data_IF_163926286794
#
_entry.id   IF_163926286794
#
_cell.length_a   1.000
_cell.length_b   1.000
_cell.length_c   1.000
_cell.angle_alpha   90.00
_cell.angle_beta   90.00
_cell.angle_gamma   90.00
#
_symmetry.space_group_name_H-M   'P 1'
#
loop_
_entity.id
_entity.type
_entity.pdbx_description
1 polymer ?
#
# COMPACT_ATOMS: atom_id res chain seq x y z
N UNK A 1 -26.94 -52.08 80.63
CA UNK A 1 -26.78 -52.24 78.96
C UNK A 1 -27.32 -50.71 78.78
N UNK A 2 -27.12 -49.73 79.11
CA UNK A 2 -27.80 -48.42 78.53
C UNK A 2 -26.26 -47.56 78.48
N UNK A 3 -25.35 -47.73 78.49
CA UNK A 3 -24.75 -46.36 78.39
C UNK A 3 -23.25 -46.39 76.85
N UNK A 4 -24.24 -47.81 76.38
CA UNK A 4 -23.19 -47.49 74.59
C UNK A 4 -24.53 -46.79 73.55
N UNK A 5 -25.87 -46.98 73.91
CA UNK A 5 -26.74 -46.07 72.79
C UNK A 5 -26.37 -44.83 72.81
N UNK A 6 -26.34 -43.69 74.02
CA UNK A 6 -25.69 -42.78 74.05
C UNK A 6 -24.88 -41.95 73.37
N UNK A 7 -23.61 -42.75 73.29
CA UNK A 7 -22.63 -42.56 72.46
C UNK A 7 -22.67 -42.44 70.76
N UNK A 8 -23.34 -43.65 70.36
CA UNK A 8 -23.75 -43.58 69.42
C UNK A 8 -24.62 -42.48 68.68
N UNK A 9 -25.87 -41.73 69.19
CA UNK A 9 -27.18 -40.43 69.45
C UNK A 9 -25.74 -38.93 68.99
N UNK A 10 -25.01 -38.98 69.68
CA UNK A 10 -24.06 -37.97 70.03
C UNK A 10 -23.23 -37.39 68.90
N UNK A 11 -22.02 -38.57 68.33
CA UNK A 11 -22.05 -38.78 67.04
C UNK A 11 -22.80 -38.79 65.65
N UNK A 12 -23.61 -38.84 65.35
CA UNK A 12 -24.88 -38.97 64.33
C UNK A 12 -24.70 -37.54 64.12
N UNK A 13 -25.48 -36.67 65.47
CA UNK A 13 -25.73 -35.47 65.82
C UNK A 13 -24.49 -34.14 65.19
N UNK A 14 -23.59 -34.86 66.09
CA UNK A 14 -22.19 -34.17 65.13
C UNK A 14 -21.77 -34.38 63.56
N UNK A 15 -22.51 -35.50 63.27
CA UNK A 15 -21.79 -36.15 61.67
C UNK A 15 -23.28 -35.12 60.87
N UNK A 16 -23.93 -35.11 61.34
CA UNK A 16 -25.36 -34.49 60.66
C UNK A 16 -24.84 -32.74 61.08
N UNK A 17 -24.65 -31.96 62.05
CA UNK A 17 -24.43 -30.88 62.19
C UNK A 17 -22.97 -29.96 60.67
N UNK A 18 -21.96 -31.19 61.06
CA UNK A 18 -21.20 -31.20 59.46
C UNK A 18 -21.14 -31.07 58.52
N UNK A 19 -22.73 -31.60 57.68
CA UNK A 19 -23.29 -31.84 56.57
C UNK A 19 -24.14 -30.76 56.09
N UNK A 20 -24.15 -29.91 57.22
CA UNK A 20 -24.62 -28.19 56.72
C UNK A 20 -23.49 -27.64 56.18
N UNK A 21 -22.25 -27.85 56.80
CA UNK A 21 -21.19 -26.76 56.46
C UNK A 21 -20.79 -26.33 54.94
N UNK A 22 -21.01 -27.47 54.03
CA UNK A 22 -20.54 -27.85 52.73
C UNK A 22 -21.59 -27.17 51.60
N UNK A 23 -22.62 -26.72 52.03
CA UNK A 23 -23.31 -25.62 51.25
C UNK A 23 -22.66 -24.24 51.06
N UNK A 24 -21.63 -23.93 50.70
CA UNK A 24 -21.01 -23.12 50.18
C UNK A 24 -21.17 -22.83 48.76
N UNK A 25 -22.32 -22.40 48.48
CA UNK A 25 -22.54 -21.76 46.73
C UNK A 25 -21.13 -20.57 46.36
N UNK A 26 -19.81 -20.58 46.52
CA UNK A 26 -18.95 -19.91 45.95
C UNK A 26 -19.60 -19.47 44.48
N UNK A 27 -20.31 -17.72 44.68
CA UNK A 27 -20.60 -17.37 43.61
C UNK A 27 -19.25 -16.76 42.95
N UNK A 28 -18.25 -17.09 42.00
CA UNK A 28 -17.23 -16.46 41.55
C UNK A 28 -17.93 -15.53 40.86
N UNK A 29 -17.61 -14.26 40.86
CA UNK A 29 -18.03 -13.22 41.18
C UNK A 29 -16.66 -12.64 39.91
N UNK A 30 -16.56 -12.90 38.72
CA UNK A 30 -15.92 -13.00 37.92
C UNK A 30 -15.81 -11.87 36.84
N UNK A 31 -16.42 -10.29 38.15
CA UNK A 31 -16.48 -9.10 37.53
C UNK A 31 -15.38 -8.15 37.92
N UNK A 32 -14.26 -8.96 38.60
CA UNK A 32 -12.94 -8.25 38.95
C UNK A 32 -11.74 -9.32 38.06
N UNK A 33 -12.08 -9.54 37.04
CA UNK A 33 -11.30 -10.86 36.03
C UNK A 33 -10.70 -9.34 35.48
N UNK A 34 -9.35 -9.31 35.64
CA UNK A 34 -8.71 -8.43 34.45
C UNK A 34 -9.32 -8.96 33.07
N UNK A 35 -10.04 -8.06 32.09
CA UNK A 35 -10.62 -7.99 31.09
C UNK A 35 -8.95 -8.09 30.10
N UNK A 36 -9.23 -8.92 29.12
CA UNK A 36 -7.35 -8.58 28.74
C UNK A 36 -7.70 -7.65 27.81
N UNK A 37 -7.02 -6.44 27.51
CA UNK A 37 -7.34 -5.18 26.47
C UNK A 37 -6.22 -5.73 24.70
N UNK A 38 -7.37 -5.69 24.11
CA UNK A 38 -6.68 -5.86 22.44
C UNK A 38 -6.57 -4.56 22.10
N UNK A 39 -5.00 -4.74 21.61
CA UNK A 39 -4.52 -3.56 21.25
C UNK A 39 -3.88 -3.79 19.66
N UNK A 40 -3.93 -2.26 18.78
CA UNK A 40 -3.21 -2.37 17.68
C UNK A 40 -2.26 -1.33 17.49
N UNK A 41 -1.37 -2.08 17.37
CA UNK A 41 0.39 -1.29 17.37
C UNK A 41 0.65 -1.09 15.30
N UNK A 42 1.05 0.30 15.04
CA UNK A 42 1.23 0.30 14.02
C UNK A 42 2.71 0.57 13.77
N UNK A 43 3.69 -0.35 12.18
CA UNK A 43 5.22 -0.10 11.97
C UNK A 43 4.90 0.18 10.51
N UNK A 44 5.94 0.88 10.24
CA UNK A 44 6.85 0.39 8.28
C UNK A 44 7.92 0.60 8.31
N UNK A 45 8.37 -0.59 8.24
CA UNK A 45 9.50 -1.65 8.38
C UNK A 45 10.13 -1.71 6.79
N UNK A 46 8.76 -1.77 6.16
CA UNK A 46 8.71 -2.42 4.61
C UNK A 46 9.39 -1.23 3.67
N UNK A 47 10.37 -0.66 3.71
CA UNK A 47 11.60 0.07 3.13
C UNK A 47 12.49 -0.07 3.02
N UNK A 48 13.09 0.90 2.57
CA UNK A 48 14.87 1.09 2.16
C UNK A 48 15.93 2.03 2.67
N UNK A 49 15.11 2.75 4.01
CA UNK A 49 15.92 2.99 4.50
C UNK A 49 16.76 2.29 5.45
N UNK A 50 18.25 2.92 5.35
CA UNK A 50 18.77 2.24 6.38
C UNK A 50 19.30 3.03 7.95
N UNK A 51 18.98 3.87 7.71
CA UNK A 51 19.42 4.95 9.55
C UNK A 51 17.72 4.80 10.36
N UNK A 52 16.76 4.79 9.57
CA UNK A 52 15.67 4.39 10.64
C UNK A 52 14.82 3.03 10.18
N UNK A 53 15.22 2.36 11.11
CA UNK A 53 14.25 0.91 10.52
C UNK A 53 12.98 0.82 10.95
N UNK A 54 12.15 1.74 12.01
CA UNK A 54 10.50 2.10 11.35
C UNK A 54 10.53 3.48 11.32
N UNK A 55 9.60 3.68 10.48
CA UNK A 55 9.65 5.20 9.54
C UNK A 55 7.69 5.81 9.86
N UNK A 56 7.32 4.18 10.46
CA UNK A 56 5.90 4.69 11.05
C UNK A 56 5.63 6.54 11.44
N UNK A 57 5.90 6.76 12.54
CA UNK A 57 6.10 7.87 13.18
C UNK A 57 6.44 9.21 12.18
N UNK A 58 7.03 8.49 11.07
CA UNK A 58 7.90 9.66 10.25
C UNK A 58 6.83 10.15 9.27
N UNK A 59 6.95 9.07 8.24
CA UNK A 59 6.34 9.16 7.31
C UNK A 59 4.48 9.12 6.96
N UNK A 60 3.90 8.75 8.34
CA UNK A 60 2.70 8.05 8.76
C UNK A 60 2.12 9.39 9.50
N UNK A 61 1.08 10.20 9.27
CA UNK A 61 0.31 11.13 9.61
C UNK A 61 -1.05 10.89 9.96
N UNK A 62 -1.59 10.33 8.96
CA UNK A 62 -3.13 9.37 9.75
C UNK A 62 -3.38 8.11 9.61
N UNK A 63 -4.16 7.30 10.06
CA UNK A 63 -4.03 6.29 10.19
C UNK A 63 -5.71 6.23 9.90
N UNK A 64 -6.84 5.20 9.15
CA UNK A 64 -8.26 4.76 9.30
C UNK A 64 -8.22 3.14 9.63
N UNK A 65 -8.33 3.17 10.78
CA UNK A 65 -8.53 1.48 10.55
C UNK A 65 -9.88 0.97 10.89
N UNK A 66 -9.94 0.02 9.68
CA UNK A 66 -11.57 -0.32 9.55
C UNK A 66 -11.27 -1.85 9.86
N UNK A 67 -12.33 -1.90 10.97
CA UNK A 67 -12.28 -3.43 11.69
C UNK A 67 -13.80 -4.35 10.41
N UNK A 68 -13.72 -5.24 10.34
CA UNK A 68 -14.25 -6.14 9.48
C UNK A 68 -14.77 -7.25 10.37
N UNK A 69 -15.90 -8.11 10.40
CA UNK A 69 -15.84 -8.80 11.41
C UNK A 69 -15.81 -10.51 10.71
N UNK A 70 -15.65 -11.46 11.39
CA UNK A 70 -16.15 -13.24 10.69
C UNK A 70 -16.40 -13.16 9.55
N UNK A 71 -17.37 -12.56 9.65
CA UNK A 71 -18.28 -12.70 8.27
C UNK A 71 -17.83 -11.60 6.83
N UNK A 72 -16.81 -10.61 7.26
CA UNK A 72 -16.66 -10.05 6.44
C UNK A 72 -17.18 -8.95 6.10
N UNK A 73 -18.10 -8.75 7.10
CA UNK A 73 -18.68 -7.07 7.16
C UNK A 73 -18.25 -6.37 8.13
N UNK A 74 -18.33 -5.02 7.49
CA UNK A 74 -17.73 -3.71 7.93
C UNK A 74 -18.24 -3.80 9.90
N UNK A 75 -17.61 -3.32 10.06
CA UNK A 75 -18.05 -2.81 11.53
C UNK A 75 -17.48 -1.32 12.12
N UNK A 76 -16.77 -0.78 11.83
CA UNK A 76 -16.03 0.40 12.14
C UNK A 76 -14.56 0.74 11.70
N UNK A 77 -15.08 2.06 11.36
CA UNK A 77 -13.67 2.21 11.00
C UNK A 77 -13.26 4.00 12.44
N UNK A 78 -11.82 3.82 12.92
CA UNK A 78 -11.13 4.47 14.12
C UNK A 78 -10.11 5.65 12.97
N UNK A 79 -10.39 6.36 13.03
CA UNK A 79 -9.55 7.42 12.46
C UNK A 79 -9.03 8.36 13.51
N UNK A 80 -7.22 8.00 13.08
CA UNK A 80 -6.13 9.08 14.09
C UNK A 80 -5.47 10.04 13.37
N UNK A 81 -5.40 10.84 13.75
CA UNK A 81 -4.17 11.74 13.04
C UNK A 81 -3.09 12.03 13.96
N UNK A 82 -1.61 11.59 13.76
CA UNK A 82 -0.26 12.41 14.42
C UNK A 82 0.10 13.15 13.87
N UNK A 83 0.86 13.93 14.29
CA UNK A 83 1.41 15.33 13.91
C UNK A 83 2.76 15.63 14.66
N UNK A 84 3.72 14.42 15.10
CA UNK A 84 3.60 13.21 14.31
C UNK A 84 2.75 12.01 15.76
N UNK A 85 2.80 10.87 15.27
CA UNK A 85 2.42 9.70 16.43
C UNK A 85 3.23 9.72 17.17
N UNK A 86 3.02 9.49 18.57
CA UNK A 86 4.21 9.00 19.86
C UNK A 86 4.54 7.51 19.22
N UNK A 87 5.40 6.76 19.66
CA UNK A 87 6.28 5.58 19.32
C UNK A 87 5.21 4.20 19.75
N UNK A 88 4.68 5.47 20.91
CA UNK A 88 3.82 3.94 22.02
C UNK A 88 2.46 4.16 21.40
N UNK A 89 1.83 4.47 20.19
CA UNK A 89 1.20 4.63 19.57
C UNK A 89 0.45 3.67 19.18
N UNK A 90 -0.84 3.09 19.77
CA UNK A 90 -1.80 2.27 19.63
C UNK A 90 -3.64 2.60 19.91
N UNK A 91 -4.04 2.05 19.22
CA UNK A 91 -5.03 2.31 18.88
C UNK A 91 -5.88 0.74 19.85
N UNK A 92 -7.04 1.14 20.93
CA UNK A 92 -8.41 0.12 21.27
C UNK A 92 -9.06 -0.13 20.33
N UNK A 93 -9.42 -0.80 19.72
CA UNK A 93 -10.36 -1.16 18.75
C UNK A 93 -12.20 -1.65 19.50
N UNK A 94 -11.63 -1.70 20.94
CA UNK A 94 -12.78 -1.96 21.52
C UNK A 94 -13.75 -3.58 21.19
N UNK A 95 -12.91 -4.52 21.24
CA UNK A 95 -13.80 -5.96 20.20
C UNK A 95 -13.57 -6.61 21.47
N UNK A 96 -14.38 -7.77 21.39
CA UNK A 96 -14.79 -8.69 22.12
C UNK A 96 -14.07 -9.70 21.12
N UNK A 97 -14.45 -11.00 22.31
CA UNK A 97 -13.82 -12.08 22.13
C UNK A 97 -14.31 -12.61 20.37
N UNK A 98 -13.79 -12.55 19.22
CA UNK A 98 -13.65 -13.71 18.05
C UNK A 98 -12.96 -12.91 16.72
N UNK A 99 -12.91 -13.69 15.81
CA UNK A 99 -12.17 -13.43 14.93
C UNK A 99 -12.70 -11.86 13.65
N UNK A 100 -11.79 -11.14 13.72
CA UNK A 100 -11.55 -10.20 12.89
C UNK A 100 -10.72 -9.79 11.83
N UNK A 101 -11.17 -9.25 10.26
CA UNK A 101 -10.16 -8.64 9.94
C UNK A 101 -9.66 -6.89 10.12
N UNK A 102 -8.55 -6.43 10.65
CA UNK A 102 -8.06 -5.31 10.69
C UNK A 102 -7.51 -4.95 8.86
N UNK A 103 -7.99 -3.71 8.35
CA UNK A 103 -7.62 -3.01 7.23
C UNK A 103 -6.68 -1.68 7.90
N UNK A 104 -6.01 -1.16 7.64
CA UNK A 104 -5.65 0.39 7.41
C UNK A 104 -5.28 0.79 6.36
N UNK A 105 -5.73 1.82 6.52
CA UNK A 105 -4.85 2.88 5.33
C UNK A 105 -4.67 4.04 6.16
N UNK A 106 -3.35 4.70 5.48
CA UNK A 106 -2.72 5.39 6.36
C UNK A 106 -2.76 6.84 5.10
N UNK A 107 -2.70 7.83 5.63
CA UNK A 107 -2.93 9.23 5.16
C UNK A 107 -3.79 9.09 3.79
N UNK A 108 -4.66 9.07 3.70
CA UNK A 108 -6.00 9.16 3.44
C UNK A 108 -6.39 10.57 2.97
N UNK A 109 -6.27 11.37 2.18
CA UNK A 109 -6.71 12.64 1.87
C UNK A 109 -7.86 12.86 0.75
N UNK A 110 -8.13 14.03 0.33
CA UNK A 110 -9.23 13.76 -0.77
C UNK A 110 -8.20 13.81 -2.60
N UNK A 111 -7.39 13.37 -2.12
CA UNK A 111 -7.07 12.53 -3.37
C UNK A 111 -7.30 11.67 -3.42
N UNK A 112 -8.53 10.57 -3.11
CA UNK A 112 -8.72 9.20 -3.03
C UNK A 112 -10.16 9.03 -2.99
N UNK A 113 -11.18 8.15 -3.33
CA UNK A 113 -12.55 8.24 -3.35
C UNK A 113 -12.52 6.31 -2.96
N UNK A 114 -13.10 6.50 -1.45
CA UNK A 114 -13.67 5.13 -0.98
C UNK A 114 -14.99 4.93 -1.42
N UNK A 115 -15.51 3.27 -1.56
CA UNK A 115 -16.77 3.17 -2.24
C UNK A 115 -17.08 1.45 -2.16
N UNK A 116 -17.98 1.06 -1.66
CA UNK A 116 -18.93 2.39 -1.26
C UNK A 116 -19.06 3.35 0.08
N UNK A 117 -19.65 3.93 0.04
CA UNK A 117 -19.96 4.15 1.81
C UNK A 117 -20.24 2.97 2.77
N UNK A 118 -19.28 3.26 3.58
CA UNK A 118 -19.39 2.51 5.04
C UNK A 118 -20.43 1.97 5.70
N UNK A 119 -21.06 0.94 5.83
CA UNK A 119 -22.50 1.15 6.38
C UNK A 119 -22.03 -0.50 7.32
N UNK A 120 -22.00 -0.36 8.66
CA UNK A 120 -21.92 -1.45 9.52
C UNK A 120 -22.86 -2.73 9.30
N UNK A 121 -22.17 -3.74 9.53
CA UNK A 121 -23.36 -4.45 9.19
C UNK A 121 -23.97 -4.89 7.72
N UNK A 122 -23.71 -4.23 6.53
CA UNK A 122 -23.38 -4.30 5.19
C UNK A 122 -22.42 -3.93 4.05
N UNK A 123 -22.10 -2.93 4.47
CA UNK A 123 -20.72 -3.25 3.43
C UNK A 123 -19.83 -4.20 3.63
N UNK A 124 -19.85 -5.24 2.85
CA UNK A 124 -18.22 -6.35 3.06
C UNK A 124 -16.62 -5.63 2.46
N UNK A 125 -15.95 -6.28 2.59
CA UNK A 125 -14.48 -6.02 2.56
C UNK A 125 -14.42 -6.50 1.27
N UNK A 126 -15.32 -7.65 0.58
CA UNK A 126 -15.04 -8.29 -0.89
C UNK A 126 -15.61 -6.52 -2.00
N UNK A 127 -16.50 -5.54 -1.49
CA UNK A 127 -17.08 -4.71 -2.25
C UNK A 127 -16.47 -3.33 -1.67
N UNK A 128 -15.11 -3.23 -0.66
CA UNK A 128 -14.99 -2.25 -0.50
C UNK A 128 -13.71 -1.65 -1.27
N UNK A 129 -13.91 -0.77 -1.88
CA UNK A 129 -12.70 -0.63 -2.61
C UNK A 129 -11.88 1.12 -2.27
N UNK A 130 -10.69 1.45 -2.91
CA UNK A 130 -9.86 2.95 -2.54
C UNK A 130 -9.68 3.01 -4.40
N UNK A 131 -10.17 4.17 -4.78
CA UNK A 131 -10.16 4.57 -5.84
C UNK A 131 -8.79 6.13 -6.18
N UNK A 132 -8.27 6.16 -6.67
CA UNK A 132 -7.20 7.63 -6.69
C UNK A 132 -8.38 8.29 -7.33
N UNK A 133 -8.12 9.72 -7.61
CA UNK A 133 -9.11 10.82 -8.21
C UNK A 133 -8.19 11.39 -9.17
N UNK A 134 -8.92 11.52 -10.15
CA UNK A 134 -8.24 11.95 -11.51
C UNK A 134 -9.20 13.16 -11.67
N UNK A 135 -8.21 14.20 -12.44
CA UNK A 135 -9.00 15.06 -13.12
C UNK A 135 -9.79 14.89 -14.41
N UNK A 136 -10.85 16.39 -14.63
CA UNK A 136 -12.41 15.55 -16.16
C UNK A 136 -11.67 14.87 -17.15
N UNK A 137 -10.09 14.95 -17.49
CA UNK A 137 -9.27 14.46 -18.44
C UNK A 137 -9.12 12.90 -17.91
N UNK A 138 -9.27 12.51 -16.72
CA UNK A 138 -9.18 11.29 -16.16
C UNK A 138 -7.21 10.99 -16.31
N UNK A 139 -6.74 12.27 -16.25
CA UNK A 139 -5.50 12.41 -15.73
C UNK A 139 -4.78 12.62 -13.78
N UNK A 140 -4.09 12.46 -13.68
CA UNK A 140 -2.79 13.21 -12.56
C UNK A 140 -1.41 13.15 -13.27
N UNK A 141 -1.18 15.11 -12.62
CA UNK A 141 0.14 15.28 -13.36
C UNK A 141 0.19 16.10 -11.90
N UNK A 142 0.07 15.84 -10.70
CA UNK A 142 0.87 16.22 -9.23
C UNK A 142 1.26 15.34 -8.62
N UNK A 143 2.36 15.75 -7.40
CA UNK A 143 2.84 14.80 -6.64
C UNK A 143 1.41 14.44 -5.63
N UNK A 144 1.39 13.16 -5.73
CA UNK A 144 0.53 12.33 -5.06
C UNK A 144 1.19 12.36 -3.23
N UNK A 145 0.16 12.57 -2.51
CA UNK A 145 0.25 12.15 -0.85
C UNK A 145 0.33 10.53 -0.61
N UNK A 146 1.98 10.36 0.44
CA UNK A 146 2.08 8.86 0.55
C UNK A 146 0.78 7.88 1.43
N UNK A 147 0.16 6.92 0.13
CA UNK A 147 -0.60 6.35 0.62
C UNK A 147 -0.35 5.16 1.37
N UNK A 148 -0.48 4.60 2.83
CA UNK A 148 -0.24 3.59 3.47
C UNK A 148 -1.04 2.19 3.51
N UNK A 149 -0.83 0.87 3.94
CA UNK A 149 -2.20 -0.54 3.58
C UNK A 149 -1.17 -1.35 4.88
N UNK A 150 -2.19 -1.47 5.17
CA UNK A 150 -1.69 -2.97 6.25
C UNK A 150 -2.92 -3.58 6.13
N UNK A 151 -2.77 -5.19 6.16
CA UNK A 151 -4.20 -5.92 6.54
C UNK A 151 -3.78 -7.27 7.16
N UNK A 152 -5.01 -7.53 8.41
CA UNK A 152 -3.90 -8.62 9.20
C UNK A 152 -5.79 -9.21 9.74
N UNK A 153 -6.04 -10.07 9.50
CA UNK A 153 -6.30 -11.45 10.48
C UNK A 153 -6.20 -11.76 11.63
N UNK A 154 -7.10 -11.43 12.76
CA UNK A 154 -6.40 -11.81 13.96
C UNK A 154 -7.61 -12.14 15.09
N UNK A 155 -7.43 -13.14 15.92
CA UNK A 155 -8.26 -13.63 16.63
C UNK A 155 -7.87 -12.98 18.40
N UNK A 156 -9.27 -12.30 18.93
CA UNK A 156 -9.22 -11.66 20.09
C UNK A 156 -9.47 -12.20 20.84
N UNK A 157 -9.15 -12.81 22.03
CA UNK A 157 -9.21 -13.40 23.56
C UNK A 157 -9.07 -12.46 24.75
N UNK A 158 -10.32 -12.35 25.08
CA UNK A 158 -10.60 -11.70 26.10
C UNK A 158 -9.93 -11.97 27.61
N UNK A 159 -9.05 -13.21 27.46
CA UNK A 159 -8.04 -13.19 28.88
C UNK A 159 -6.47 -12.71 29.30
N UNK A 160 -6.24 -12.04 28.44
CA UNK A 160 -5.00 -11.70 28.29
C UNK A 160 -4.45 -10.30 27.61
N UNK A 161 -3.83 -9.60 27.99
CA UNK A 161 -3.53 -8.48 27.01
C UNK A 161 -2.33 -8.67 26.06
N UNK A 162 -3.34 -8.59 24.92
CA UNK A 162 -2.72 -8.87 23.56
C UNK A 162 -2.35 -7.67 22.70
N UNK A 163 -1.22 -7.17 21.99
CA UNK A 163 -1.00 -5.85 20.80
C UNK A 163 -0.59 -7.09 19.39
N UNK A 164 -1.49 -6.79 19.16
CA UNK A 164 -1.38 -6.64 17.00
C UNK A 164 -0.81 -6.12 16.24
N UNK A 165 0.35 -6.59 15.42
CA UNK A 165 1.31 -5.37 14.91
C UNK A 165 0.70 -5.33 13.71
N UNK A 166 0.21 -4.19 12.97
CA UNK A 166 -0.27 -4.11 11.32
C UNK A 166 1.05 -3.44 10.95
N UNK A 167 1.75 -4.10 10.32
CA UNK A 167 3.02 -3.54 9.60
C UNK A 167 2.54 -3.26 7.80
N UNK A 168 2.52 -1.88 7.79
CA UNK A 168 2.31 -1.13 6.33
C UNK A 168 3.35 -1.05 5.57
N UNK A 169 2.85 -1.09 4.18
CA UNK A 169 3.37 -0.79 2.99
C UNK A 169 3.00 0.21 2.17
N UNK A 170 4.12 0.91 1.96
CA UNK A 170 3.56 2.09 1.20
C UNK A 170 3.65 2.04 -0.51
N UNK A 171 2.30 2.42 -0.78
CA UNK A 171 1.51 2.63 -2.71
C UNK A 171 2.00 3.54 -3.15
N UNK A 172 2.42 4.53 -2.92
CA UNK A 172 2.86 5.34 -3.79
C UNK A 172 4.36 5.40 -4.21
N UNK A 173 4.53 5.59 -5.52
CA UNK A 173 6.06 5.35 -6.12
C UNK A 173 6.04 6.72 -7.14
N UNK A 174 8.06 7.17 -6.73
CA UNK A 174 7.99 7.94 -7.79
C UNK A 174 9.07 7.04 -9.04
N UNK A 175 8.79 7.90 -10.05
CA UNK A 175 9.37 7.77 -11.34
C UNK A 175 10.26 8.63 -12.08
N UNK A 176 11.13 8.92 -11.87
CA UNK A 176 12.52 9.49 -12.49
C UNK A 176 12.67 9.38 -14.02
N UNK A 177 12.00 9.46 -14.70
CA UNK A 177 12.39 9.44 -16.18
C UNK A 177 12.89 10.38 -16.74
N UNK A 178 14.32 10.17 -17.95
CA UNK A 178 15.19 10.90 -18.64
C UNK A 178 14.83 10.01 -20.02
N UNK A 179 14.95 11.08 -20.43
CA UNK A 179 14.94 10.49 -22.14
C UNK A 179 16.28 11.19 -23.15
N UNK A 180 16.85 10.38 -23.62
CA UNK A 180 17.66 11.15 -24.47
C UNK A 180 17.95 11.03 -25.74
N UNK A 181 17.89 11.71 -26.79
CA UNK A 181 18.38 11.63 -28.33
C UNK A 181 20.05 11.95 -28.55
N UNK A 182 20.02 10.70 -29.90
CA UNK A 182 21.41 10.37 -30.18
C UNK A 182 21.16 10.55 -31.78
N UNK A 183 22.25 10.56 -32.19
CA UNK A 183 21.98 10.25 -33.70
C UNK A 183 22.76 9.16 -33.69
N UNK A 184 22.44 8.43 -34.99
CA UNK A 184 23.32 7.25 -35.70
C UNK A 184 24.17 6.82 -35.19
N UNK A 185 25.51 7.91 -35.24
CA UNK A 185 26.50 7.80 -35.01
C UNK A 185 27.22 8.25 -33.59
N UNK A 186 25.62 8.18 -32.31
CA UNK A 186 26.03 7.73 -30.80
C UNK A 186 26.18 9.00 -30.16
N UNK A 187 26.48 10.18 -31.03
CA UNK A 187 26.60 11.42 -30.35
C UNK A 187 25.33 12.26 -30.06
N UNK A 188 25.35 12.50 -28.85
CA UNK A 188 24.21 13.51 -28.73
C UNK A 188 23.61 14.80 -29.99
N UNK A 189 21.93 14.55 -29.85
CA UNK A 189 21.25 15.40 -31.02
C UNK A 189 21.32 16.62 -30.86
N UNK A 190 21.91 16.82 -31.69
CA UNK A 190 21.51 18.91 -31.88
C UNK A 190 20.60 19.53 -32.41
N UNK A 191 19.29 18.79 -32.71
CA UNK A 191 18.04 19.08 -33.97
C UNK A 191 17.53 19.64 -32.67
N UNK A 192 17.33 19.83 -31.72
CA UNK A 192 15.82 20.32 -30.64
C UNK A 192 15.32 18.84 -30.51
N UNK A 193 15.65 17.71 -30.86
CA UNK A 193 15.15 16.30 -30.41
C UNK A 193 13.84 16.32 -29.37
N UNK A 194 14.27 17.50 -28.20
CA UNK A 194 13.18 17.13 -27.27
C UNK A 194 12.54 17.87 -27.47
N UNK A 195 11.61 18.73 -28.53
CA UNK A 195 10.73 19.98 -28.43
C UNK A 195 9.35 19.11 -28.90
N UNK A 196 8.72 18.96 -28.30
CA UNK A 196 6.69 18.75 -28.71
C UNK A 196 7.20 17.64 -28.17
N UNK A 197 7.89 16.67 -27.47
CA UNK A 197 8.02 15.32 -26.70
C UNK A 197 6.56 15.60 -25.68
N UNK A 198 5.76 14.82 -25.90
CA UNK A 198 4.84 14.08 -24.41
C UNK A 198 5.53 12.93 -23.93
N UNK A 199 5.10 13.07 -22.88
CA UNK A 199 5.60 11.39 -22.01
C UNK A 199 4.30 11.49 -20.99
N UNK A 200 4.05 9.93 -21.12
CA UNK A 200 2.59 9.56 -20.15
C UNK A 200 3.02 7.91 -19.65
N UNK A 201 2.11 7.50 -18.61
CA UNK A 201 2.24 6.44 -18.28
C UNK A 201 0.83 6.18 -17.93
N UNK A 202 0.29 4.99 -18.50
CA UNK A 202 -1.13 4.68 -19.11
C UNK A 202 -1.23 3.27 -17.72
N UNK A 203 -2.66 3.47 -16.68
CA UNK A 203 -2.94 2.96 -16.00
C UNK A 203 -4.48 2.34 -16.47
N UNK A 204 -4.60 1.11 -17.42
CA UNK A 204 -5.82 0.71 -17.98
C UNK A 204 -6.76 0.48 -16.37
N UNK A 205 -6.08 -0.09 -15.39
CA UNK A 205 -7.21 -0.17 -14.12
C UNK A 205 -7.45 1.03 -13.45
N UNK A 206 -6.90 2.11 -13.55
CA UNK A 206 -8.00 3.36 -13.28
C UNK A 206 -7.26 3.64 -11.80
N UNK A 207 -6.05 3.00 -10.94
CA UNK A 207 -5.62 2.87 -9.67
C UNK A 207 -6.37 2.94 -8.78
N UNK A 208 -7.09 1.78 -8.97
CA UNK A 208 -8.18 1.12 -7.71
C UNK A 208 -8.38 -0.17 -7.65
N UNK A 209 -7.85 -0.22 -6.00
CA UNK A 209 -7.62 -0.97 -4.82
C UNK A 209 -8.66 -1.61 -4.16
N UNK A 210 -9.07 -3.07 -4.34
CA UNK A 210 -9.92 -3.54 -2.92
C UNK A 210 -9.22 -3.57 -1.40
N UNK A 211 -9.90 -3.93 -0.81
CA UNK A 211 -9.50 -3.80 0.51
C UNK A 211 -8.23 -4.25 1.29
N UNK A 212 -8.14 -5.48 0.35
CA UNK A 212 -6.64 -6.54 0.29
C UNK A 212 -5.46 -6.05 -0.28
N UNK A 213 -5.63 -4.34 -0.91
CA UNK A 213 -4.73 -4.12 -1.67
C UNK A 213 -4.54 -4.70 -2.67
N UNK A 214 -5.45 -5.44 -4.01
CA UNK A 214 -5.20 -6.11 -4.87
C UNK A 214 -5.68 -5.22 -5.52
N UNK A 215 -5.00 -4.91 -7.04
CA UNK A 215 -6.13 -3.70 -8.36
C UNK A 215 -7.15 -4.44 -9.03
N UNK A 216 -7.56 -3.59 -8.85
CA UNK A 216 -9.49 -4.08 -9.90
C UNK A 216 -9.51 -3.26 -10.66
N UNK A 217 -10.15 -3.57 -12.03
CA UNK A 217 -10.25 -2.46 -13.18
C UNK A 217 -11.46 -1.68 -12.45
N UNK A 218 -11.57 -0.76 -12.43
CA UNK A 218 -12.48 0.40 -12.56
C UNK A 218 -13.28 0.25 -13.54
N UNK A 219 -13.00 0.23 -14.82
CA UNK A 219 -13.62 0.45 -15.92
C UNK A 219 -13.10 1.55 -16.73
N UNK A 220 -12.17 2.84 -16.56
CA UNK A 220 -11.50 3.68 -17.04
C UNK A 220 -10.09 3.37 -16.70
N UNK A 221 -9.76 4.35 -17.76
CA UNK A 221 -8.25 4.44 -17.57
C UNK A 221 -7.47 5.55 -17.26
N UNK A 222 -6.80 5.44 -16.30
CA UNK A 222 -5.92 6.90 -15.97
C UNK A 222 -4.64 7.10 -16.42
N UNK A 223 -4.44 8.19 -16.91
CA UNK A 223 -3.34 8.69 -17.42
C UNK A 223 -2.23 9.42 -16.60
N UNK A 224 -1.29 8.91 -15.98
CA UNK A 224 -0.16 10.06 -15.01
C UNK A 224 0.96 10.85 -16.30
N UNK A 225 0.93 11.94 -15.57
CA UNK A 225 1.92 12.80 -15.97
C UNK A 225 3.14 13.18 -15.21
N UNK A 226 4.07 13.96 -15.86
CA UNK A 226 5.04 14.45 -15.16
C UNK A 226 4.67 15.18 -14.52
N UNK A 227 4.34 15.43 -12.82
CA UNK A 227 4.43 16.87 -11.86
C UNK A 227 5.85 17.61 -11.87
N UNK A 228 6.90 16.71 -12.44
CA UNK A 228 8.43 17.92 -12.32
C UNK A 228 8.51 17.65 -13.97
N UNK A 229 8.71 18.43 -15.38
CA UNK A 229 9.16 18.13 -16.32
C UNK A 229 10.12 19.45 -16.63
N UNK A 230 11.34 18.90 -17.36
CA UNK A 230 12.85 20.41 -18.18
C UNK A 230 12.95 19.46 -19.29
N UNK A 231 13.00 20.08 -20.00
CA UNK A 231 13.89 19.84 -21.16
C UNK A 231 14.79 20.27 -21.50
N UNK A 232 16.05 19.81 -21.85
CA UNK A 232 17.57 20.22 -21.45
C UNK A 232 17.87 19.96 -23.20
N UNK A 233 17.62 21.52 -23.97
CA UNK A 233 18.19 22.16 -25.33
C UNK A 233 19.47 21.86 -25.40
N UNK A 234 20.37 21.76 -24.62
CA UNK A 234 21.66 21.91 -24.85
C UNK A 234 22.18 20.29 -25.27
N UNK A 235 21.35 19.44 -24.39
CA UNK A 235 21.63 18.18 -24.68
C UNK A 235 20.41 17.32 -24.84
N UNK A 236 19.48 17.59 -25.95
CA UNK A 236 18.34 17.15 -26.43
C UNK A 236 17.73 16.22 -25.19
N UNK A 237 17.69 16.68 -24.08
CA UNK A 237 17.13 15.43 -22.80
C UNK A 237 15.77 16.06 -22.77
N UNK A 238 14.91 15.35 -22.04
CA UNK A 238 13.36 15.11 -21.33
C UNK A 238 14.44 14.63 -19.93
N UNK A 239 13.98 15.30 -18.98
CA UNK A 239 13.69 14.60 -17.65
C UNK A 239 12.35 15.04 -16.37
N UNK A 240 11.56 13.91 -16.26
CA UNK A 240 10.58 14.15 -16.04
C UNK A 240 10.08 13.40 -14.46
N UNK A 241 9.49 13.59 -13.66
CA UNK A 241 9.41 13.06 -12.50
C UNK A 241 7.59 12.80 -12.32
N UNK A 242 7.10 11.43 -12.42
CA UNK A 242 5.95 11.14 -11.79
C UNK A 242 5.74 10.58 -10.67
N UNK A 243 4.65 10.75 -9.78
CA UNK A 243 3.94 9.94 -9.04
C UNK A 243 3.21 9.10 -9.41
N UNK A 244 3.32 7.76 -9.03
CA UNK A 244 2.42 6.88 -9.69
C UNK A 244 2.11 5.91 -8.28
N UNK A 245 0.80 5.34 -7.91
CA UNK A 245 0.60 4.33 -7.19
C UNK A 245 0.80 3.02 -7.42
N UNK A 246 1.12 1.92 -6.87
CA UNK A 246 1.31 0.48 -6.58
C UNK A 246 1.56 0.15 -7.91
N UNK A 247 2.82 -0.57 -7.98
CA UNK A 247 3.37 -1.07 -8.87
C UNK A 247 3.16 -1.99 -8.33
N UNK A 248 2.08 -3.59 -9.47
CA UNK A 248 2.55 -4.68 -9.17
C UNK A 248 2.33 -5.84 -9.99
N UNK A 249 2.96 -7.22 -9.77
CA UNK A 249 3.36 -8.19 -10.43
C UNK A 249 2.22 -8.18 -11.36
N UNK A 250 2.42 -8.67 -12.84
CA UNK A 250 1.29 -8.79 -13.78
C UNK A 250 0.34 -8.11 -14.16
N UNK A 251 0.56 -6.53 -13.16
CA UNK A 251 -0.74 -5.76 -13.86
C UNK A 251 0.61 -4.77 -14.62
N UNK A 252 -0.18 -4.00 -15.77
CA UNK A 252 0.35 -3.44 -16.92
C UNK A 252 0.65 -2.06 -16.70
N UNK A 253 1.06 -1.30 -16.57
CA UNK A 253 1.16 -0.11 -17.10
C UNK A 253 1.68 0.36 -17.86
N UNK A 254 1.63 1.24 -18.90
CA UNK A 254 1.78 1.60 -20.18
C UNK A 254 2.72 2.89 -20.33
N UNK A 255 4.23 2.45 -20.06
CA UNK A 255 5.00 4.36 -20.73
C UNK A 255 4.98 4.39 -22.07
N UNK A 256 4.88 5.26 -22.20
CA UNK A 256 4.56 6.50 -23.70
C UNK A 256 5.37 7.56 -24.04
N UNK A 257 6.01 7.27 -25.09
CA UNK A 257 6.91 8.73 -25.48
C UNK A 257 6.29 8.71 -26.87
N UNK A 258 5.54 10.14 -26.82
CA UNK A 258 5.33 10.92 -28.27
C UNK A 258 5.99 12.12 -28.79
N UNK A 259 5.51 11.98 -30.05
CA UNK A 259 6.33 13.57 -30.49
C UNK A 259 4.61 14.15 -30.97
N UNK A 260 4.43 15.35 -30.85
CA UNK A 260 3.16 15.86 -31.16
C UNK A 260 3.82 16.59 -32.72
N UNK A 261 3.31 16.00 -33.57
CA UNK A 261 3.48 16.46 -35.18
C UNK A 261 2.63 18.07 -35.56
N UNK A 262 3.30 18.59 -36.18
CA UNK A 262 2.68 19.70 -37.02
C UNK A 262 0.97 19.48 -37.45
N UNK A 263 0.99 19.12 -37.73
CA UNK A 263 -0.65 18.12 -38.66
C UNK A 263 -1.20 18.39 -36.78
N UNK A 264 -1.19 18.54 -35.70
CA UNK A 264 -1.71 17.76 -34.35
C UNK A 264 -1.92 16.54 -33.88
N UNK A 265 -1.40 15.36 -34.95
CA UNK A 265 -0.95 14.20 -34.78
C UNK A 265 0.55 13.49 -33.79
N UNK A 266 -0.34 12.68 -33.30
CA UNK A 266 0.96 12.04 -31.87
C UNK A 266 1.63 11.01 -32.89
N UNK A 267 3.02 10.98 -32.98
CA UNK A 267 3.53 9.77 -33.70
C UNK A 267 4.24 9.17 -31.96
N UNK A 268 4.76 7.85 -31.58
CA UNK A 268 4.65 6.88 -31.00
C UNK A 268 6.02 7.35 -31.29
N UNK A 269 7.08 7.24 -30.19
CA UNK A 269 8.08 6.87 -30.07
C UNK A 269 8.91 6.50 -29.48
N UNK A 270 8.06 5.59 -28.31
CA UNK A 270 8.62 4.30 -27.69
C UNK A 270 7.40 4.21 -26.85
N UNK A 271 7.43 2.75 -26.45
CA UNK A 271 6.48 2.04 -25.83
C UNK A 271 6.72 0.98 -25.22
N UNK A 272 6.38 0.61 -23.92
CA UNK A 272 6.99 -0.29 -23.03
C UNK A 272 6.04 -0.36 -21.86
N UNK A 273 6.15 -1.63 -21.25
CA UNK A 273 4.91 -1.97 -19.73
C UNK A 273 6.45 -1.60 -18.70
N UNK A 274 6.26 -0.56 -18.18
CA UNK A 274 6.80 -0.43 -17.19
C UNK A 274 7.11 -1.06 -16.21
N UNK A 275 6.12 -1.65 -15.78
CA UNK A 275 6.15 -2.73 -14.42
C UNK A 275 7.15 -3.36 -14.69
N UNK A 276 7.32 -4.25 -15.89
CA UNK A 276 7.92 -5.09 -16.39
C UNK A 276 9.72 -5.13 -16.89
N UNK A 277 9.75 -3.50 -17.47
CA UNK A 277 10.46 -3.16 -17.45
C UNK A 277 11.15 -2.71 -15.88
N UNK A 278 11.17 -2.68 -15.32
CA UNK A 278 11.66 -1.60 -13.63
C UNK A 278 11.97 -3.63 -13.11
N UNK A 279 11.03 -4.65 -13.36
CA UNK A 279 11.38 -5.28 -12.86
C UNK A 279 12.58 -6.17 -13.48
N UNK A 280 13.38 -6.16 -14.82
CA UNK A 280 14.16 -6.39 -15.11
C UNK A 280 15.27 -6.20 -14.30
N UNK A 281 15.55 -5.26 -13.76
CA UNK A 281 16.54 -4.95 -12.27
C UNK A 281 16.58 -6.15 -11.32
N UNK A 282 17.79 -6.45 -11.08
CA UNK A 282 17.74 -7.92 -9.89
C UNK A 282 17.18 -7.88 -8.45
N UNK A 283 17.18 -5.93 -8.08
CA UNK A 283 16.62 -5.65 -6.83
C UNK A 283 14.48 -5.31 -6.74
N UNK A 284 14.26 -5.98 -7.78
CA UNK A 284 12.94 -5.63 -8.02
C UNK A 284 12.48 -6.78 -8.65
N UNK A 285 12.19 -8.16 -8.88
CA UNK A 285 12.08 -8.75 -9.52
C UNK A 285 10.61 -9.53 -8.47
N UNK A 286 10.62 -9.62 -7.47
CA UNK A 286 9.31 -9.86 -6.42
C UNK A 286 8.46 -8.74 -6.14
N UNK A 287 7.17 -9.13 -5.99
CA UNK A 287 6.26 -8.04 -5.67
C UNK A 287 7.04 -6.89 -4.07
N UNK A 288 7.18 -8.05 -3.30
CA UNK A 288 7.95 -7.79 -2.05
C UNK A 288 9.11 -6.60 -2.31
N UNK A 289 9.76 -6.52 -3.26
CA UNK A 289 11.00 -6.01 -3.64
C UNK A 289 10.24 -4.39 -3.87
N UNK A 290 9.37 -4.81 -5.00
CA UNK A 290 8.63 -3.77 -5.78
C UNK A 290 7.66 -2.64 -4.79
N UNK A 291 7.47 -3.38 -3.58
CA UNK A 291 6.72 -2.63 -2.75
C UNK A 291 8.09 -2.03 -1.27
N UNK A 292 8.40 -2.43 -1.12
CA UNK A 292 9.96 -1.43 -0.75
C UNK A 292 10.65 -0.97 -1.31
N UNK A 293 10.57 -0.56 -2.44
CA UNK A 293 11.39 0.28 -2.97
C UNK A 293 10.41 1.38 -3.75
N UNK A 294 10.52 2.88 -3.79
CA UNK A 294 9.41 3.51 -4.07
C UNK A 294 10.04 4.83 -4.79
N UNK A 295 11.24 4.80 -5.38
CA UNK A 295 12.12 5.54 -6.40
C UNK A 295 12.51 4.56 -7.45
N UNK A 296 12.20 4.88 -8.74
CA UNK A 296 12.64 4.41 -9.65
C UNK A 296 13.11 5.35 -10.37
N UNK A 297 14.84 5.14 -11.21
CA UNK A 297 15.14 5.54 -12.23
C UNK A 297 15.41 4.96 -13.40
N UNK A 298 14.49 5.54 -14.84
CA UNK A 298 14.32 5.44 -15.93
C UNK A 298 15.04 5.85 -17.17
N UNK A 299 16.12 5.91 -18.03
CA UNK A 299 16.47 6.01 -19.32
C UNK A 299 16.39 5.42 -20.22
N UNK A 300 15.62 6.26 -21.24
CA UNK A 300 15.18 5.62 -22.63
C UNK A 300 15.88 6.53 -23.78
N UNK A 301 16.82 5.94 -24.16
CA UNK A 301 17.92 6.73 -25.30
C UNK A 301 17.24 5.98 -26.80
N UNK A 302 16.90 7.45 -27.18
CA UNK A 302 16.57 7.14 -29.01
C UNK A 302 17.36 7.79 -29.70
N UNK A 303 17.90 6.78 -30.84
CA UNK A 303 18.21 7.47 -32.34
C UNK A 303 17.08 8.28 -33.40
N UNK A 304 18.01 9.40 -32.89
CA UNK A 304 17.11 10.58 -34.50
C UNK A 304 18.17 10.21 -35.86
N UNK A 305 17.34 9.87 -36.85
CA UNK A 305 17.78 9.54 -38.05
C UNK A 305 17.78 10.88 -39.08
N UNK A 306 17.67 11.84 -38.32
CA UNK A 306 18.24 13.47 -38.95
C UNK A 306 17.62 13.96 -40.18
N UNK A 307 16.71 12.53 -40.89
CA UNK A 307 15.13 13.29 -41.38
C UNK A 307 13.90 13.85 -40.54
N UNK A 308 13.94 13.83 -39.54
CA UNK A 308 13.04 14.60 -38.97
C UNK A 308 11.96 13.79 -38.60
N UNK A 309 11.58 12.58 -39.26
CA UNK A 309 10.27 12.04 -39.22
C UNK A 309 10.56 10.35 -39.08
N UNK A 310 11.94 10.24 -38.35
CA UNK A 310 12.02 8.50 -38.20
C UNK A 310 12.84 8.42 -36.24
N UNK A 311 12.06 8.54 -35.57
CA UNK A 311 13.54 8.62 -34.54
C UNK A 311 13.02 6.75 -34.17
N UNK A 312 14.21 6.13 -33.98
CA UNK A 312 14.40 4.66 -33.23
C UNK A 312 14.70 4.12 -31.85
N UNK A 313 14.12 3.39 -31.23
CA UNK A 313 14.54 3.06 -29.86
C UNK A 313 16.24 2.47 -30.33
N UNK A 314 16.86 2.92 -28.98
CA UNK A 314 18.36 2.16 -28.72
C UNK A 314 18.23 1.25 -28.25
N UNK A 315 18.29 1.57 -26.88
CA UNK A 315 18.44 1.15 -25.34
C UNK A 315 17.83 2.10 -24.11
N UNK A 316 17.71 1.34 -22.88
CA UNK A 316 17.18 1.43 -22.17
C UNK A 316 18.27 1.33 -20.50
N UNK A 317 17.83 2.21 -19.58
CA UNK A 317 18.83 2.06 -18.40
C UNK A 317 17.73 1.74 -17.34
N UNK A 318 18.01 1.35 -16.28
CA UNK A 318 17.17 0.95 -15.18
C UNK A 318 18.13 1.29 -14.23
N UNK A 319 18.04 2.39 -13.31
CA UNK A 319 18.75 2.38 -11.96
C UNK A 319 17.79 2.23 -10.83
N UNK A 320 18.12 1.08 -10.03
CA UNK A 320 17.43 1.16 -8.60
C UNK A 320 18.33 0.98 -7.30
N UNK A 321 18.00 1.87 -6.24
CA UNK A 321 19.21 1.75 -5.14
C UNK A 321 20.39 2.24 -5.57
N UNK A 322 20.68 2.94 -6.65
CA UNK A 322 21.68 3.54 -7.20
C UNK A 322 22.82 2.75 -8.10
N UNK A 323 21.67 1.01 -8.64
CA UNK A 323 23.10 0.25 -9.25
C UNK A 323 21.55 0.65 -10.87
N UNK A 324 22.94 1.01 -11.57
CA UNK A 324 22.26 0.83 -13.00
C UNK A 324 22.12 -0.51 -13.75
N UNK A 325 21.50 -0.96 -14.58
CA UNK A 325 21.32 -2.17 -15.31
C UNK A 325 20.98 -1.54 -16.79
N UNK A 326 21.78 -1.98 -18.35
CA UNK A 326 21.41 -1.67 -19.33
C UNK A 326 20.89 -2.92 -19.92
N UNK A 327 19.53 -2.32 -20.77
CA UNK A 327 18.98 -3.44 -21.44
C UNK A 327 19.58 -2.68 -22.87
N UNK A 328 19.90 -3.48 -23.89
CA UNK A 328 20.34 -3.68 -25.18
C UNK A 328 18.88 -4.22 -26.26
N UNK A 329 18.31 -3.77 -26.67
CA UNK A 329 17.48 -4.41 -27.96
C UNK A 329 18.71 -5.72 -28.58
N UNK A 330 17.89 -7.17 -28.51
CA UNK A 330 18.64 -8.41 -28.36
C UNK A 330 18.39 -8.74 -30.40
N UNK A 331 17.31 -7.85 -30.71
CA UNK A 331 16.73 -7.84 -32.03
C UNK A 331 16.48 -6.69 -32.68
N UNK A 332 17.72 -7.35 -33.61
CA UNK A 332 18.17 -6.43 -34.92
C UNK A 332 17.28 -7.07 -36.07
#
# INVERSE_FOLDING_TARGET
MHSTFYRKRRMVAYISMLLWLITGCVNEDFSDCPQGSFQVAFEYVHHTDNICPDRFNIDVQQIDLYVFDAAGCFLKCITRKGTPFPKDFRIDPELSAGSYTLVAWGNLTDEVTLQPAFIAGQTTLEQALLSLNAAEDRSVNHRLTPVFHAMKQVEVNDVKEHTEVLSLIKNENHLHLNVKWFEKSGIPCIHRCADGVRVRVLDPKGATYKFDNSVVASGNELTYYPYQGVNNDAWNQFAGVFSLMRLVEGEKLTLLIERLMQDGTAKELYRSDLVELIRMHPYTRIQSELDRQDVYEVEISLIDDLDGDTDTYMQTAVTVSGWTIILQDTEM
#
